data_IF_414518754790
#
_entry.id   IF_414518754790
#
_cell.length_a   1.000
_cell.length_b   1.000
_cell.length_c   1.000
_cell.angle_alpha   90.00
_cell.angle_beta   90.00
_cell.angle_gamma   90.00
#
_symmetry.space_group_name_H-M   'P 1'
#
loop_
_entity.id
_entity.type
_entity.pdbx_description
1 polymer ?
#
# COMPACT_ATOMS: atom_id res chain seq x y z
N UNK A 1 -79.39 -56.56 4.42
CA UNK A 1 -78.22 -55.69 4.97
C UNK A 1 -76.96 -55.96 4.10
N UNK A 2 -76.80 -55.16 2.64
CA UNK A 2 -75.41 -55.05 1.61
C UNK A 2 -74.66 -54.06 2.00
N UNK A 3 -72.90 -54.10 2.63
CA UNK A 3 -72.42 -53.44 2.32
C UNK A 3 -71.61 -53.22 0.67
N UNK A 4 -71.81 -51.52 0.82
CA UNK A 4 -71.03 -51.04 -0.15
C UNK A 4 -68.94 -50.62 0.24
N UNK A 5 -68.85 -51.03 -0.41
CA UNK A 5 -67.34 -51.25 -0.46
C UNK A 5 -66.73 -50.08 -1.49
N UNK A 6 -66.66 -48.62 -0.99
CA UNK A 6 -65.93 -48.08 -1.80
C UNK A 6 -64.62 -47.80 -1.87
N UNK A 7 -63.79 -48.09 -3.42
CA UNK A 7 -62.65 -47.96 -3.41
C UNK A 7 -62.32 -46.90 -4.17
N UNK A 8 -61.54 -46.00 -3.28
CA UNK A 8 -60.70 -45.07 -3.60
C UNK A 8 -59.72 -45.14 -3.85
N UNK A 9 -59.23 -44.60 -5.65
CA UNK A 9 -57.98 -44.34 -6.34
C UNK A 9 -57.81 -43.21 -6.20
N UNK A 10 -56.28 -43.71 -5.21
CA UNK A 10 -55.30 -42.14 -4.87
C UNK A 10 -54.33 -42.24 -6.29
N UNK A 11 -54.64 -41.30 -7.32
CA UNK A 11 -53.73 -40.85 -8.40
C UNK A 11 -52.49 -40.19 -7.63
N UNK A 12 -51.51 -40.99 -7.62
CA UNK A 12 -49.97 -40.08 -7.44
C UNK A 12 -49.77 -39.24 -8.45
N UNK A 13 -49.45 -38.21 -8.12
CA UNK A 13 -49.07 -36.77 -9.26
C UNK A 13 -47.24 -37.16 -8.83
N UNK A 14 -46.29 -37.37 -9.76
CA UNK A 14 -44.97 -37.20 -9.30
C UNK A 14 -45.05 -35.91 -9.83
N UNK A 15 -44.38 -34.75 -9.15
CA UNK A 15 -44.18 -33.90 -9.79
C UNK A 15 -42.49 -33.65 -9.52
N UNK A 16 -41.89 -33.72 -11.15
CA UNK A 16 -40.62 -33.63 -11.36
C UNK A 16 -40.12 -32.47 -10.80
N UNK A 17 -39.70 -32.33 -9.42
CA UNK A 17 -38.79 -31.32 -9.12
C UNK A 17 -37.02 -31.28 -10.10
N UNK A 18 -37.67 -30.84 -11.36
CA UNK A 18 -36.01 -30.20 -12.02
C UNK A 18 -34.96 -29.31 -10.97
N UNK A 19 -34.53 -29.93 -10.71
CA UNK A 19 -33.33 -29.27 -9.82
C UNK A 19 -32.44 -28.14 -10.48
N UNK A 20 -33.10 -26.78 -10.96
CA UNK A 20 -32.28 -26.15 -10.80
C UNK A 20 -30.76 -25.94 -10.09
N UNK A 21 -30.18 -26.62 -10.59
CA UNK A 21 -29.04 -26.28 -10.08
C UNK A 21 -28.62 -25.02 -9.92
N UNK A 22 -28.11 -24.19 -8.92
CA UNK A 22 -27.74 -22.78 -8.80
C UNK A 22 -26.64 -22.99 -8.90
N UNK A 23 -25.93 -22.96 -10.56
CA UNK A 23 -24.69 -22.92 -10.52
C UNK A 23 -24.04 -21.55 -8.97
N UNK A 24 -23.29 -22.52 -8.04
CA UNK A 24 -22.81 -21.36 -7.21
C UNK A 24 -22.33 -19.93 -7.86
N UNK A 25 -22.66 -19.15 -7.85
CA UNK A 25 -22.13 -17.75 -8.15
C UNK A 25 -20.48 -17.73 -8.52
N UNK A 26 -19.68 -17.85 -9.25
CA UNK A 26 -18.50 -17.45 -9.80
C UNK A 26 -17.91 -16.76 -8.29
N UNK A 27 -17.43 -16.76 -7.15
CA UNK A 27 -17.13 -15.99 -6.21
C UNK A 27 -15.04 -15.95 -5.77
N UNK A 28 -15.02 -14.70 -5.49
CA UNK A 28 -13.87 -14.63 -4.59
C UNK A 28 -14.14 -14.02 -3.15
N UNK A 29 -13.70 -14.59 -2.02
CA UNK A 29 -13.25 -13.90 -0.95
C UNK A 29 -11.55 -13.31 -0.85
N UNK A 30 -11.71 -12.08 -0.42
CA UNK A 30 -10.35 -11.18 -0.37
C UNK A 30 -10.25 -10.41 0.71
N UNK A 31 -9.12 -10.83 1.32
CA UNK A 31 -8.59 -10.46 2.93
C UNK A 31 -7.91 -9.19 1.95
N UNK A 32 -7.79 -8.16 2.60
CA UNK A 32 -7.29 -6.82 2.59
C UNK A 32 -7.47 -6.09 4.07
N UNK A 33 -6.76 -4.68 3.39
CA UNK A 33 -6.66 -3.55 5.16
C UNK A 33 -7.03 -2.21 4.65
N UNK A 34 -7.41 -2.25 3.16
CA UNK A 34 -8.01 -1.11 2.60
C UNK A 34 -9.80 -0.43 3.10
N UNK A 35 -9.41 0.30 4.38
CA UNK A 35 -10.37 0.69 5.62
C UNK A 35 -10.86 2.67 5.39
N UNK A 36 -10.03 2.61 4.79
CA UNK A 36 -10.16 4.56 4.90
C UNK A 36 -10.82 4.67 4.03
N UNK A 37 -11.42 5.98 4.29
CA UNK A 37 -12.61 6.75 2.88
C UNK A 37 -11.92 6.34 1.68
N UNK A 38 -11.09 6.78 1.26
CA UNK A 38 -10.37 7.04 0.05
C UNK A 38 -9.82 5.61 -0.64
N UNK A 39 -9.68 4.64 0.36
CA UNK A 39 -9.26 3.49 0.06
C UNK A 39 -10.09 2.48 -0.04
N UNK A 40 -11.67 2.52 0.61
CA UNK A 40 -12.74 1.87 0.14
C UNK A 40 -13.21 2.49 -1.05
N UNK A 41 -13.36 3.87 -1.35
CA UNK A 41 -14.10 3.90 -2.45
C UNK A 41 -12.57 3.81 -3.55
N UNK A 42 -11.84 3.29 -3.44
CA UNK A 42 -10.98 2.45 -4.55
C UNK A 42 -11.26 1.40 -4.69
N UNK A 43 -11.75 0.68 -3.58
CA UNK A 43 -12.10 -1.15 -3.46
C UNK A 43 -13.23 -0.79 -4.25
N UNK A 44 -14.33 -0.11 -4.35
CA UNK A 44 -15.41 0.02 -4.70
C UNK A 44 -15.59 0.19 -6.38
N UNK A 45 -14.39 0.20 -6.71
CA UNK A 45 -14.03 0.26 -8.39
C UNK A 45 -13.94 -1.45 -8.88
N UNK A 46 -12.92 -1.75 -7.83
CA UNK A 46 -12.73 -2.90 -8.28
C UNK A 46 -14.14 -3.78 -7.94
N UNK A 47 -14.47 -3.79 -7.21
CA UNK A 47 -15.99 -4.48 -6.66
C UNK A 47 -16.70 -4.69 -7.65
N UNK A 48 -16.89 -2.83 -8.08
CA UNK A 48 -17.92 -2.66 -9.14
C UNK A 48 -17.56 -3.66 -10.56
N UNK A 49 -16.23 -3.57 -10.65
CA UNK A 49 -15.94 -4.23 -12.28
C UNK A 49 -16.11 -5.72 -11.82
N UNK A 50 -15.98 -6.55 -10.80
CA UNK A 50 -16.17 -7.43 -10.62
C UNK A 50 -17.60 -8.40 -11.21
N UNK A 51 -18.69 -7.46 -9.81
CA UNK A 51 -20.04 -7.84 -10.16
C UNK A 51 -20.39 -7.70 -12.04
N UNK A 52 -20.24 -6.11 -12.39
CA UNK A 52 -20.13 -6.38 -13.83
C UNK A 52 -19.86 -7.08 -14.92
N UNK A 53 -18.76 -8.33 -14.45
CA UNK A 53 -18.57 -9.21 -15.13
C UNK A 53 -18.66 -10.54 -14.58
N UNK A 54 -19.74 -10.52 -13.39
CA UNK A 54 -20.57 -11.46 -13.07
C UNK A 54 -19.75 -12.76 -11.89
N UNK A 55 -18.79 -12.04 -11.20
CA UNK A 55 -18.08 -12.65 -9.88
C UNK A 55 -18.55 -11.54 -9.00
N UNK A 56 -18.79 -12.63 -7.51
CA UNK A 56 -19.21 -11.94 -6.46
C UNK A 56 -18.42 -11.95 -5.45
N UNK A 57 -18.20 -10.80 -4.75
CA UNK A 57 -17.36 -10.23 -3.90
C UNK A 57 -17.46 -10.78 -2.69
N UNK A 58 -16.48 -11.92 -1.87
CA UNK A 58 -17.11 -11.44 -0.56
C UNK A 58 -16.02 -11.02 0.36
N UNK A 59 -16.41 -9.74 0.91
CA UNK A 59 -15.00 -8.93 1.85
C UNK A 59 -14.82 -9.34 3.24
N UNK A 60 -13.49 -9.33 3.37
CA UNK A 60 -12.88 -9.61 4.41
C UNK A 60 -11.73 -8.23 4.74
N UNK A 61 -12.12 -7.29 5.58
CA UNK A 61 -11.42 -6.23 5.86
C UNK A 61 -10.68 -6.39 7.09
N UNK A 62 -9.37 -6.11 7.47
CA UNK A 62 -8.61 -5.94 8.67
C UNK A 62 -8.55 -4.75 8.60
N UNK A 63 -8.99 -4.06 9.58
CA UNK A 63 -8.26 -2.43 9.96
C UNK A 63 -6.81 -2.44 10.40
N UNK A 64 -5.69 -1.61 9.77
CA UNK A 64 -4.89 -1.44 10.31
C UNK A 64 -3.52 -1.19 9.20
N UNK A 65 -3.29 -0.07 9.28
CA UNK A 65 -2.05 0.70 8.08
C UNK A 65 -0.90 -0.07 7.88
N UNK A 66 -0.52 -0.89 6.28
CA UNK A 66 0.99 -1.43 6.15
C UNK A 66 0.52 -2.96 6.64
N UNK A 67 -0.68 -3.58 6.83
CA UNK A 67 -1.41 -4.99 6.25
C UNK A 67 -0.40 -5.85 7.39
N UNK A 68 -0.05 -5.31 8.65
CA UNK A 68 0.49 -6.26 9.67
C UNK A 68 -0.57 -7.26 10.13
N UNK A 69 -1.68 -6.13 10.88
CA UNK A 69 -3.02 -7.37 11.61
C UNK A 69 -2.96 -8.07 10.21
N UNK A 70 -3.52 -7.97 8.81
CA UNK A 70 -3.89 -8.43 7.93
C UNK A 70 -3.29 -9.49 7.71
N UNK A 71 -1.60 -10.11 7.66
CA UNK A 71 -0.90 -11.26 7.41
C UNK A 71 -1.10 -11.95 9.14
N UNK A 72 -1.06 -11.44 10.05
CA UNK A 72 -1.66 -12.47 11.76
C UNK A 72 -3.22 -13.04 11.22
N UNK A 73 -3.50 -12.03 10.46
CA UNK A 73 -5.10 -12.52 10.47
C UNK A 73 -4.97 -14.07 9.34
N UNK A 74 -4.47 -13.70 8.31
CA UNK A 74 -4.03 -14.62 6.69
C UNK A 74 -3.56 -15.96 7.46
N UNK A 75 -2.13 -15.56 8.29
CA UNK A 75 -1.32 -16.53 9.39
C UNK A 75 -2.26 -17.96 9.71
N UNK A 76 -3.73 -16.89 10.60
CA UNK A 76 -4.13 -17.71 10.99
C UNK A 76 -5.30 -18.95 10.68
N UNK A 77 -5.83 -18.17 9.57
CA UNK A 77 -6.71 -18.95 8.48
C UNK A 77 -5.93 -19.74 7.84
N UNK A 78 -4.76 -19.77 7.12
CA UNK A 78 -3.69 -21.01 6.25
C UNK A 78 -3.68 -22.09 7.03
N UNK A 79 -2.88 -21.54 8.25
CA UNK A 79 -2.88 -22.71 8.98
C UNK A 79 -4.43 -23.29 9.37
N UNK A 80 -5.37 -23.21 9.58
CA UNK A 80 -6.67 -23.87 9.68
C UNK A 80 -7.29 -24.59 8.60
N UNK A 81 -6.57 -24.41 6.98
CA UNK A 81 -6.88 -25.00 5.64
C UNK A 81 -8.19 -23.85 4.69
N UNK A 82 -8.83 -22.87 5.78
CA UNK A 82 -9.60 -21.79 4.99
C UNK A 82 -9.00 -20.86 4.63
N UNK A 83 -7.60 -20.83 3.31
CA UNK A 83 -7.00 -19.73 2.88
C UNK A 83 -8.13 -18.59 2.18
N UNK A 84 -8.20 -17.36 1.81
CA UNK A 84 -9.25 -16.73 1.44
C UNK A 84 -8.60 -16.90 -0.11
N UNK A 85 -9.19 -16.22 -1.19
CA UNK A 85 -9.01 -16.37 -2.59
C UNK A 85 -8.37 -15.94 -2.95
N UNK A 86 -8.05 -14.50 -2.45
CA UNK A 86 -6.80 -13.67 -2.81
C UNK A 86 -6.87 -12.41 -2.07
N UNK A 87 -5.62 -12.40 -1.67
CA UNK A 87 -5.50 -11.17 -0.55
C UNK A 87 -4.50 -10.22 -1.06
N UNK A 88 -4.35 -8.85 -0.73
CA UNK A 88 -3.32 -7.82 -0.65
C UNK A 88 -2.58 -8.30 0.23
N UNK A 89 -1.52 -7.89 -0.58
CA UNK A 89 0.18 -7.97 0.18
C UNK A 89 1.21 -7.23 -0.68
N UNK A 90 2.05 -6.86 -0.14
CA UNK A 90 3.32 -6.13 -0.36
C UNK A 90 4.48 -6.98 -0.69
N UNK A 91 5.00 -6.54 -2.22
CA UNK A 91 6.41 -7.13 -1.69
C UNK A 91 6.93 -8.04 -1.31
N UNK A 92 8.07 -8.51 -0.52
CA UNK A 92 8.75 -9.12 -0.10
C UNK A 92 7.61 -10.92 0.95
N UNK A 93 6.28 -10.35 1.60
CA UNK A 93 5.12 -11.30 1.87
C UNK A 93 4.74 -12.19 1.04
N UNK A 94 4.79 -11.53 -0.34
CA UNK A 94 3.93 -12.67 -1.28
C UNK A 94 5.13 -13.38 -1.90
N UNK A 95 6.46 -12.83 -1.60
CA UNK A 95 7.94 -14.12 -2.24
C UNK A 95 8.11 -15.32 -0.78
N UNK A 96 7.18 -15.23 0.28
CA UNK A 96 7.77 -15.56 1.64
C UNK A 96 6.18 -16.90 1.62
N UNK A 97 5.27 -16.84 0.90
CA UNK A 97 3.94 -17.49 0.93
C UNK A 97 4.26 -18.39 -0.21
N UNK A 98 5.09 -17.46 -1.28
CA UNK A 98 5.40 -18.35 -2.66
C UNK A 98 5.95 -19.43 -2.28
N UNK A 99 7.12 -19.57 -1.07
CA UNK A 99 8.05 -20.32 -0.68
C UNK A 99 7.48 -21.41 -0.19
N UNK A 100 6.51 -21.09 0.61
CA UNK A 100 5.91 -22.08 1.69
C UNK A 100 4.68 -22.64 0.54
N UNK A 101 4.82 -22.84 -0.73
CA UNK A 101 3.95 -23.65 -1.86
C UNK A 101 2.33 -23.10 -1.62
N UNK A 102 1.76 -21.83 -1.12
CA UNK A 102 0.50 -21.87 -0.59
C UNK A 102 -0.36 -20.82 -1.96
N UNK A 103 0.58 -20.78 -2.69
CA UNK A 103 0.41 -19.33 -4.17
C UNK A 103 -0.53 -20.06 -5.20
N UNK A 104 -1.41 -20.10 -6.26
CA UNK A 104 -1.53 -20.54 -7.32
C UNK A 104 -1.04 -19.98 -8.00
N UNK A 105 -1.53 -20.53 -9.83
CA UNK A 105 -0.39 -19.56 -11.16
C UNK A 105 -1.64 -19.05 -11.75
N UNK A 106 -1.02 -17.93 -11.93
CA UNK A 106 -1.83 -17.02 -13.19
C UNK A 106 -0.93 -17.31 -14.84
N UNK A 107 -0.12 -17.97 -15.03
CA UNK A 107 0.58 -17.86 -16.01
C UNK A 107 -0.18 -17.90 -17.33
N UNK A 108 -1.25 -19.06 -17.13
CA UNK A 108 -2.11 -18.89 -18.47
C UNK A 108 -2.66 -17.13 -18.52
N UNK A 109 -3.43 -16.99 -17.74
CA UNK A 109 -3.89 -15.08 -17.71
C UNK A 109 -2.85 -14.41 -18.15
N UNK A 110 -1.69 -14.46 -17.66
CA UNK A 110 -0.30 -13.45 -18.16
C UNK A 110 0.00 -13.37 -19.31
N UNK A 111 0.07 -14.89 -19.72
CA UNK A 111 0.99 -14.83 -20.84
C UNK A 111 -0.37 -14.59 -21.99
N UNK A 112 -1.79 -14.62 -21.82
CA UNK A 112 -3.11 -14.40 -22.93
C UNK A 112 -2.30 -12.97 -22.81
N UNK A 113 -2.70 -12.01 -22.41
CA UNK A 113 -2.69 -10.58 -21.94
C UNK A 113 -1.05 -10.28 -22.16
N UNK A 114 0.12 -10.69 -22.01
CA UNK A 114 1.32 -9.77 -22.49
C UNK A 114 1.52 -9.52 -21.09
N UNK A 115 1.15 -9.68 -19.57
CA UNK A 115 1.62 -9.08 -18.78
C UNK A 115 3.09 -8.53 -18.84
N UNK A 116 4.06 -9.10 -19.05
CA UNK A 116 5.75 -9.16 -19.13
C UNK A 116 6.02 -8.40 -19.83
N UNK A 117 5.26 -7.76 -20.84
CA UNK A 117 5.39 -6.54 -21.90
C UNK A 117 4.98 -5.40 -21.12
N UNK A 118 4.27 -5.29 -20.22
CA UNK A 118 3.27 -3.84 -19.79
C UNK A 118 3.90 -3.90 -18.74
N UNK A 119 3.99 -5.15 -17.46
CA UNK A 119 3.84 -4.54 -15.97
C UNK A 119 5.91 -4.63 -15.90
N UNK A 120 6.50 -3.43 -15.20
CA UNK A 120 7.78 -3.03 -15.14
C UNK A 120 8.44 -4.37 -14.21
N UNK A 121 9.90 -4.64 -14.95
CA UNK A 121 10.20 -5.88 -14.10
C UNK A 121 10.52 -5.43 -12.22
N UNK A 122 10.23 -4.06 -12.34
CA UNK A 122 10.59 -3.83 -10.48
C UNK A 122 9.52 -4.37 -9.94
N UNK A 123 8.23 -4.65 -10.13
CA UNK A 123 7.14 -5.10 -9.70
C UNK A 123 7.17 -6.36 -10.17
N UNK A 124 7.70 -7.10 -11.34
CA UNK A 124 7.53 -8.54 -11.98
C UNK A 124 8.00 -9.58 -10.89
N UNK A 125 9.47 -8.65 -10.20
CA UNK A 125 10.21 -9.67 -8.88
C UNK A 125 9.41 -9.95 -7.79
N UNK A 126 8.56 -9.03 -7.63
CA UNK A 126 7.74 -9.55 -6.69
C UNK A 126 6.21 -10.11 -6.61
N UNK A 127 5.72 -10.06 -8.42
CA UNK A 127 4.36 -10.48 -8.81
C UNK A 127 4.82 -11.99 -9.32
N UNK A 128 6.62 -12.42 -9.50
CA UNK A 128 6.80 -13.91 -10.40
C UNK A 128 7.59 -14.62 -8.82
N UNK A 129 7.41 -15.83 -8.60
CA UNK A 129 8.38 -16.71 -7.92
C UNK A 129 8.65 -18.00 -8.97
N UNK A 130 10.15 -18.31 -8.93
CA UNK A 130 10.25 -19.31 -9.84
C UNK A 130 10.13 -19.05 -11.59
N UNK A 131 9.75 -17.82 -12.01
CA UNK A 131 9.23 -17.42 -13.23
C UNK A 131 7.66 -17.50 -13.41
N UNK A 132 6.63 -18.12 -12.16
CA UNK A 132 5.33 -18.14 -12.54
C UNK A 132 5.12 -17.12 -12.02
N UNK A 133 3.81 -16.17 -12.72
CA UNK A 133 3.01 -15.06 -11.71
C UNK A 133 1.77 -15.68 -10.99
N UNK A 134 2.24 -15.17 -9.49
CA UNK A 134 1.41 -15.52 -8.51
C UNK A 134 0.65 -14.10 -8.03
N UNK A 135 0.67 -13.61 -8.55
CA UNK A 135 0.12 -12.22 -7.86
C UNK A 135 -0.38 -11.13 -9.20
N UNK A 136 -1.45 -10.07 -9.00
CA UNK A 136 -1.55 -9.42 -9.99
C UNK A 136 -1.06 -8.38 -9.72
N UNK A 137 -0.31 -7.22 -9.98
CA UNK A 137 -0.17 -5.60 -9.50
C UNK A 137 -0.92 -4.65 -9.75
N UNK A 138 -1.67 -4.14 -8.85
CA UNK A 138 -2.31 -2.96 -8.72
C UNK A 138 -2.42 -1.72 -9.32
N UNK A 139 -1.17 -1.78 -8.46
CA UNK A 139 -0.88 0.19 -8.28
C UNK A 139 0.40 -0.02 -8.10
N UNK A 140 1.54 1.41 -8.94
CA UNK A 140 2.99 1.43 -7.44
C UNK A 140 2.56 3.05 -7.17
N UNK A 141 2.90 2.83 -5.79
CA UNK A 141 2.95 3.72 -4.93
C UNK A 141 4.29 4.50 -4.40
N UNK A 142 3.94 5.63 -4.63
CA UNK A 142 5.43 5.89 -4.47
C UNK A 142 5.23 7.12 -2.69
N UNK A 143 6.57 5.92 -2.03
CA UNK A 143 6.30 6.37 -0.62
C UNK A 143 7.22 7.71 -0.03
N UNK A 144 7.43 8.49 -0.70
CA UNK A 144 8.44 9.84 -0.45
C UNK A 144 8.07 10.44 -0.52
N UNK A 145 6.66 11.47 -0.16
CA UNK A 145 5.35 12.34 -0.40
C UNK A 145 5.22 13.35 0.79
N UNK A 146 5.33 14.63 0.57
CA UNK A 146 4.91 16.10 1.06
C UNK A 146 3.48 16.27 0.95
N UNK A 147 2.84 16.13 1.59
CA UNK A 147 1.12 16.57 1.63
C UNK A 147 1.51 17.71 2.27
N UNK A 148 0.62 19.34 1.42
CA UNK A 148 1.03 20.53 2.31
C UNK A 148 -0.27 21.10 2.59
N UNK A 149 -0.85 21.88 3.29
CA UNK A 149 -2.33 22.55 3.31
C UNK A 149 -1.83 23.65 2.42
N UNK A 150 -2.35 24.46 1.25
CA UNK A 150 -2.02 25.28 0.46
C UNK A 150 -2.33 26.73 0.74
N UNK A 151 -3.11 26.89 1.89
CA UNK A 151 -3.58 28.24 2.78
C UNK A 151 -2.61 28.28 4.04
N UNK A 152 -2.00 27.47 4.57
CA UNK A 152 -0.81 27.50 5.44
C UNK A 152 0.35 27.70 4.67
N UNK A 153 0.71 27.14 3.39
CA UNK A 153 1.59 27.49 2.43
C UNK A 153 1.88 28.86 2.14
N UNK A 154 1.09 29.44 1.59
CA UNK A 154 0.41 30.48 1.33
C UNK A 154 0.87 31.54 2.27
N UNK A 155 0.26 31.64 3.49
CA UNK A 155 0.71 32.46 4.85
C UNK A 155 2.31 31.97 5.02
N UNK A 156 2.64 31.11 4.91
CA UNK A 156 4.43 30.95 4.89
C UNK A 156 5.35 31.66 4.13
N UNK A 157 4.61 32.11 2.91
CA UNK A 157 5.02 32.84 2.03
C UNK A 157 4.98 31.95 0.84
N UNK A 158 4.80 30.41 0.79
CA UNK A 158 3.64 30.30 -0.63
C UNK A 158 5.03 29.31 -1.58
N UNK A 159 6.55 29.15 -0.66
CA UNK A 159 7.35 28.32 -1.63
C UNK A 159 7.46 27.41 -0.96
N UNK A 160 7.77 25.82 -1.99
CA UNK A 160 7.78 24.76 -1.37
C UNK A 160 9.32 24.47 -1.19
N UNK A 161 9.32 23.80 0.01
CA UNK A 161 10.82 23.39 0.59
C UNK A 161 11.49 22.98 -0.35
N UNK A 162 12.53 22.67 -0.98
CA UNK A 162 13.78 22.07 -1.68
C UNK A 162 15.01 21.26 -0.88
N UNK A 163 15.24 21.08 0.14
CA UNK A 163 16.03 20.66 0.89
C UNK A 163 15.59 20.99 2.58
N UNK A 164 16.42 20.47 3.38
CA UNK A 164 15.88 19.77 4.68
C UNK A 164 16.03 21.27 5.25
N UNK A 165 16.94 22.16 5.04
CA UNK A 165 16.48 23.45 5.68
C UNK A 165 15.65 24.40 5.43
N UNK A 166 15.25 24.63 4.48
CA UNK A 166 13.59 25.03 3.68
C UNK A 166 13.01 24.11 4.49
N UNK A 167 12.36 22.60 5.02
CA UNK A 167 11.74 22.30 5.08
C UNK A 167 11.15 22.61 6.75
N UNK A 168 12.88 22.47 7.71
CA UNK A 168 12.29 23.23 9.01
C UNK A 168 12.35 24.51 8.91
N UNK A 169 12.15 25.36 8.09
CA UNK A 169 11.67 26.78 7.94
C UNK A 169 10.27 27.19 7.94
N UNK A 170 10.12 26.12 7.08
CA UNK A 170 8.48 26.00 6.47
C UNK A 170 7.90 25.17 7.95
N UNK A 171 8.17 24.13 8.34
CA UNK A 171 7.57 24.26 9.59
C UNK A 171 7.93 24.98 11.21
N UNK A 172 8.96 25.72 11.09
CA UNK A 172 8.98 26.63 12.09
C UNK A 172 7.80 28.03 11.80
N UNK A 173 7.40 28.13 10.58
CA UNK A 173 6.37 29.16 10.13
C UNK A 173 5.00 28.70 10.00
N UNK A 174 4.85 27.07 10.25
CA UNK A 174 3.81 26.72 10.57
C UNK A 174 3.69 26.31 12.42
N UNK A 175 4.25 26.33 13.09
CA UNK A 175 4.28 26.66 14.81
C UNK A 175 3.93 27.93 15.01
N UNK A 176 4.20 28.91 14.57
CA UNK A 176 4.31 30.62 14.65
C UNK A 176 2.86 30.73 13.84
N UNK A 177 2.30 29.91 12.88
CA UNK A 177 0.79 30.18 12.36
C UNK A 177 -0.24 29.65 13.63
N UNK A 178 0.25 28.93 14.93
CA UNK A 178 -0.21 28.44 15.51
C UNK A 178 -1.26 27.02 15.25
N UNK A 179 -0.68 26.44 14.17
CA UNK A 179 -1.04 25.22 13.67
C UNK A 179 -0.28 24.30 14.07
N UNK A 180 -0.36 22.80 14.01
CA UNK A 180 0.46 21.48 14.26
C UNK A 180 1.05 21.42 13.15
N UNK A 181 2.59 21.64 12.73
CA UNK A 181 3.66 21.43 11.89
C UNK A 181 2.97 20.51 11.39
N UNK A 182 3.31 19.26 12.05
CA UNK A 182 3.41 18.31 11.04
C UNK A 182 2.19 17.39 11.46
N UNK A 183 1.31 16.60 10.77
CA UNK A 183 0.15 15.80 11.35
C UNK A 183 0.89 14.15 11.02
N UNK A 184 0.99 13.02 12.13
CA UNK A 184 1.58 12.14 12.05
C UNK A 184 0.23 10.89 13.04
N UNK A 185 0.72 9.96 12.74
CA UNK A 185 0.15 9.13 13.14
C UNK A 185 1.12 8.26 13.73
N UNK A 186 1.06 7.61 14.87
CA UNK A 186 1.90 6.74 16.34
C UNK A 186 2.06 5.45 15.73
N UNK A 187 1.75 4.95 14.39
CA UNK A 187 2.03 3.30 14.27
C UNK A 187 3.50 3.38 13.81
N UNK A 188 4.06 1.68 14.01
CA UNK A 188 5.57 1.97 13.67
C UNK A 188 5.72 2.03 12.05
N UNK A 189 4.90 1.70 11.19
CA UNK A 189 4.81 1.29 9.72
C UNK A 189 4.92 3.15 9.39
N UNK A 190 4.22 3.94 10.11
CA UNK A 190 4.21 5.26 9.73
C UNK A 190 5.44 6.07 10.24
N UNK A 191 5.62 5.92 10.80
CA UNK A 191 7.64 6.15 11.42
C UNK A 191 8.77 5.55 10.74
N UNK A 192 8.52 4.64 10.16
CA UNK A 192 9.40 3.67 9.32
C UNK A 192 9.54 4.71 7.43
N UNK A 193 8.04 5.15 7.38
CA UNK A 193 7.13 5.95 5.84
C UNK A 193 8.89 6.84 6.00
N UNK A 194 8.19 7.89 7.22
CA UNK A 194 9.43 9.01 7.28
C UNK A 194 10.36 8.78 7.34
N UNK A 195 11.04 7.95 8.24
CA UNK A 195 12.27 7.48 8.02
C UNK A 195 12.96 7.08 6.91
N UNK A 196 11.91 6.03 6.22
CA UNK A 196 12.67 5.84 4.44
C UNK A 196 12.94 7.23 3.76
N UNK A 197 12.02 8.28 3.80
CA UNK A 197 12.36 9.63 3.09
C UNK A 197 13.17 10.44 3.71
N UNK A 198 13.45 10.32 4.82
CA UNK A 198 14.77 11.10 5.88
C UNK A 198 16.08 10.65 4.86
N UNK A 199 16.43 9.18 5.17
CA UNK A 199 17.37 8.26 4.49
C UNK A 199 17.57 8.35 3.54
N UNK A 200 16.86 8.61 2.51
CA UNK A 200 16.84 8.65 0.84
C UNK A 200 17.16 10.36 0.91
N UNK A 201 16.76 10.88 1.74
CA UNK A 201 17.06 12.35 1.55
C UNK A 201 18.79 12.67 1.80
N UNK A 202 19.46 11.75 2.14
CA UNK A 202 20.86 11.91 2.58
C UNK A 202 21.57 11.34 1.02
N UNK A 203 20.76 10.51 -0.04
CA UNK A 203 21.14 10.48 -0.96
C UNK A 203 21.25 9.09 -1.38
N UNK A 204 20.71 8.85 -2.26
CA UNK A 204 20.40 7.73 -3.19
C UNK A 204 21.61 6.57 -2.85
N UNK A 205 22.76 6.62 -2.94
CA UNK A 205 24.20 5.81 -2.96
C UNK A 205 23.75 5.15 -1.28
N UNK A 206 23.61 6.31 -0.74
CA UNK A 206 23.55 5.86 1.19
C UNK A 206 22.05 5.15 1.12
N UNK A 207 21.09 5.17 0.70
CA UNK A 207 19.47 4.60 1.24
C UNK A 207 19.98 2.85 0.03
N UNK A 208 20.58 2.88 -0.74
CA UNK A 208 20.98 1.61 -1.21
C UNK A 208 21.76 1.06 -0.43
N UNK A 209 22.74 0.99 0.06
CA UNK A 209 23.81 0.65 0.71
C UNK A 209 23.28 -0.08 2.44
N UNK A 210 22.28 1.09 3.12
CA UNK A 210 21.61 1.10 4.18
C UNK A 210 20.10 -0.12 4.23
N UNK A 211 19.70 0.26 2.80
CA UNK A 211 18.59 -0.91 3.37
C UNK A 211 17.99 -1.56 2.04
N UNK A 212 18.93 -1.97 0.87
CA UNK A 212 18.91 -2.80 -0.01
C UNK A 212 19.90 -4.03 0.47
N UNK A 213 21.35 -3.42 0.09
CA UNK A 213 22.34 -4.38 0.69
C UNK A 213 22.85 -4.28 1.83
N UNK A 214 21.95 -3.98 3.14
CA UNK A 214 21.84 -3.69 4.44
C UNK A 214 23.95 -3.97 4.90
N UNK A 215 24.38 -2.74 4.61
CA UNK A 215 25.91 -2.58 4.80
C UNK A 215 25.90 -2.36 6.34
N UNK A 216 26.26 -3.32 7.17
CA UNK A 216 26.73 -2.34 8.81
C UNK A 216 27.50 -1.42 8.79
N UNK A 217 28.62 -0.90 7.81
CA UNK A 217 29.40 0.39 7.95
C UNK A 217 28.22 1.44 7.48
N UNK A 218 27.62 1.65 6.59
CA UNK A 218 26.52 2.26 6.41
C UNK A 218 25.71 2.53 7.51
N UNK A 219 24.79 1.17 7.93
CA UNK A 219 23.68 1.30 9.05
C UNK A 219 24.42 1.71 10.21
N UNK A 220 25.81 2.04 10.63
CA UNK A 220 26.62 2.27 11.81
C UNK A 220 27.29 3.92 11.53
N UNK A 221 26.94 4.79 10.44
CA UNK A 221 27.77 5.49 10.05
C UNK A 221 27.06 6.53 10.73
N UNK A 222 27.80 7.96 10.90
CA UNK A 222 27.85 9.18 11.40
C UNK A 222 26.51 9.80 10.60
N UNK A 223 26.12 9.77 9.24
CA UNK A 223 25.35 9.72 8.49
C UNK A 223 23.80 9.27 8.46
N UNK A 224 23.91 8.23 9.02
CA UNK A 224 23.04 7.28 9.78
C UNK A 224 22.85 7.64 11.01
N UNK A 225 23.29 8.29 12.18
CA UNK A 225 23.28 9.31 12.76
C UNK A 225 22.57 10.33 13.05
N UNK A 226 22.64 11.28 11.33
CA UNK A 226 22.04 12.19 11.17
C UNK A 226 20.75 12.18 10.78
N UNK A 227 20.58 10.70 10.17
CA UNK A 227 19.02 10.36 9.93
C UNK A 227 17.70 10.90 11.30
N UNK A 228 18.44 9.80 12.39
CA UNK A 228 17.93 10.05 13.34
C UNK A 228 17.75 11.27 14.42
N UNK A 229 18.85 12.06 14.07
CA UNK A 229 18.84 13.21 14.29
C UNK A 229 17.66 14.27 13.55
N UNK A 230 17.49 13.85 12.75
CA UNK A 230 16.27 14.05 12.09
C UNK A 230 14.65 13.66 12.41
N UNK A 231 15.03 12.88 12.59
CA UNK A 231 13.79 12.29 13.20
C UNK A 231 13.56 12.65 14.52
N UNK A 232 14.24 12.67 15.46
CA UNK A 232 13.90 13.75 16.85
C UNK A 232 13.73 14.90 16.48
N UNK A 233 14.16 15.63 15.57
CA UNK A 233 13.84 17.32 15.41
C UNK A 233 12.32 16.99 14.22
N UNK A 234 12.06 16.28 13.58
CA UNK A 234 10.72 16.10 13.10
C UNK A 234 9.67 16.00 14.64
N UNK A 235 9.79 14.77 15.09
CA UNK A 235 9.14 15.06 16.46
C UNK A 235 8.47 15.69 17.10
N UNK A 236 9.34 16.74 17.25
CA UNK A 236 9.27 17.99 17.85
C UNK A 236 8.58 18.82 17.20
N UNK A 237 8.05 18.99 16.21
CA UNK A 237 6.84 19.00 15.23
C UNK A 237 5.42 18.27 15.47
N UNK A 238 5.51 17.20 15.75
CA UNK A 238 4.26 16.27 15.96
C UNK A 238 3.35 16.53 17.47
N UNK A 239 1.94 16.67 17.17
CA UNK A 239 1.58 16.74 18.67
C UNK A 239 1.28 15.79 19.28
N UNK A 240 1.35 15.86 20.89
CA UNK A 240 1.54 15.22 21.71
C UNK A 240 0.78 13.63 21.91
N UNK A 241 -0.68 13.76 20.90
CA UNK A 241 -1.74 12.94 21.16
C UNK A 241 -1.75 12.11 19.62
N UNK A 242 0.25 12.09 19.09
CA UNK A 242 -0.30 11.51 17.76
C UNK A 242 -0.32 9.63 18.23
N UNK A 243 0.34 9.53 19.11
CA UNK A 243 0.43 7.56 19.42
C UNK A 243 -0.76 7.45 18.82
N UNK A 244 -0.75 5.78 18.02
CA UNK A 244 -1.71 5.04 17.48
C UNK A 244 -2.59 5.76 16.49
N UNK A 245 -2.49 7.11 16.48
CA UNK A 245 -3.74 7.93 15.08
C UNK A 245 -3.46 6.84 14.10
N UNK A 246 -4.64 6.72 13.62
CA UNK A 246 -5.09 5.95 11.94
C UNK A 246 -4.31 7.58 10.89
N UNK A 247 -3.57 7.28 9.68
CA UNK A 247 -2.98 7.47 8.80
C UNK A 247 -3.72 8.60 8.26
N UNK A 248 -4.81 8.25 8.14
CA UNK A 248 -5.96 9.10 7.20
C UNK A 248 -6.67 9.69 8.33
N UNK A 249 -6.11 9.65 9.62
CA UNK A 249 -6.93 10.63 10.30
C UNK A 249 -5.79 11.79 10.42
N UNK A 250 -4.39 11.87 10.43
CA UNK A 250 -3.67 12.92 10.08
C UNK A 250 -3.76 13.40 8.79
N UNK A 251 -4.41 12.77 7.54
CA UNK A 251 -4.45 13.61 6.72
C UNK A 251 -5.65 14.33 6.48
N UNK A 252 -6.35 14.00 7.59
CA UNK A 252 -7.72 14.94 7.86
C UNK A 252 -7.42 16.18 8.78
N UNK A 253 -6.08 15.95 9.49
CA UNK A 253 -5.81 17.53 10.27
C UNK A 253 -5.30 18.61 9.12
N UNK A 254 -4.78 18.08 7.93
CA UNK A 254 -4.37 18.64 6.94
C UNK A 254 -5.10 19.22 6.11
N UNK A 255 -6.19 18.28 5.73
CA UNK A 255 -7.64 18.55 5.03
C UNK A 255 -7.96 20.01 5.84
N UNK A 256 -7.93 19.67 7.09
CA UNK A 256 -8.99 20.89 7.23
C UNK A 256 -8.50 21.98 8.21
N UNK A 257 -7.13 22.23 7.48
CA UNK A 257 -5.92 23.16 8.07
C UNK A 257 -5.66 22.92 9.59
N UNK A 258 -6.00 22.12 10.20
CA UNK A 258 -5.21 21.52 11.60
C UNK A 258 -3.63 21.46 11.60
N UNK A 259 -3.28 21.09 10.57
CA UNK A 259 -2.08 21.13 10.44
C UNK A 259 -1.56 21.51 9.04
N UNK A 260 0.16 21.51 9.14
CA UNK A 260 0.67 22.06 8.02
C UNK A 260 1.09 21.19 7.12
N UNK A 261 1.35 20.12 7.52
CA UNK A 261 1.83 19.00 6.24
C UNK A 261 2.00 17.59 7.12
N UNK A 262 1.73 16.91 6.08
CA UNK A 262 1.84 15.22 6.61
C UNK A 262 2.74 14.75 5.94
N UNK A 263 4.02 13.37 6.37
CA UNK A 263 4.58 13.10 5.49
C UNK A 263 3.73 11.85 5.23
N UNK A 264 3.63 11.08 3.78
CA UNK A 264 2.88 10.21 3.84
C UNK A 264 3.29 9.61 2.35
N UNK A 265 3.18 8.54 1.65
CA UNK A 265 2.62 8.14 0.77
C UNK A 265 1.37 8.78 -0.26
N UNK A 266 1.88 8.31 -1.50
CA UNK A 266 0.77 8.88 -2.37
C UNK A 266 -0.73 8.57 -2.51
N UNK A 267 -0.79 7.28 -1.40
CA UNK A 267 -2.36 7.03 -1.17
C UNK A 267 -3.17 8.03 0.04
N UNK A 268 -2.49 8.81 0.29
CA UNK A 268 -2.88 10.10 1.48
C UNK A 268 -3.84 10.90 0.49
N UNK A 269 -3.51 11.47 -1.21
CA UNK A 269 -4.22 11.69 -1.98
C UNK A 269 -6.01 11.32 -2.28
N UNK A 270 -6.29 9.78 -2.16
CA UNK A 270 -7.21 9.40 -1.73
C UNK A 270 -7.95 10.50 -0.58
N UNK A 271 -7.92 10.55 0.24
CA UNK A 271 -8.34 11.19 1.17
C UNK A 271 -8.70 12.87 0.99
N UNK A 272 -7.73 12.89 0.25
CA UNK A 272 -8.10 14.62 0.07
C UNK A 272 -8.85 14.77 -1.07
N UNK A 273 -9.09 13.72 -2.37
CA UNK A 273 -10.09 14.21 -3.37
C UNK A 273 -11.22 13.52 -2.85
N UNK A 274 -11.34 12.54 -1.54
CA UNK A 274 -12.53 12.16 -1.26
C UNK A 274 -13.43 13.48 -0.15
N UNK A 275 -12.58 13.87 0.27
CA UNK A 275 -13.00 15.55 0.91
C UNK A 275 -13.21 16.52 -0.36
N UNK A 276 -13.46 16.01 -1.19
CA UNK A 276 -13.51 17.28 -2.60
C UNK A 276 -12.28 18.49 -2.72
N UNK A 277 -11.18 17.97 -1.87
CA UNK A 277 -10.04 18.92 -2.53
C UNK A 277 -9.34 18.51 -3.89
N UNK A 278 -8.74 19.80 -3.79
CA UNK A 278 -7.91 19.83 -5.79
C UNK A 278 -6.68 20.14 -5.24
N UNK A 279 -5.80 19.38 -6.06
CA UNK A 279 -4.39 19.94 -6.05
C UNK A 279 -3.95 21.11 -6.76
N UNK A 280 -3.20 22.05 -5.74
CA UNK A 280 -2.34 23.53 -6.28
C UNK A 280 -3.91 24.50 -5.96
N UNK A 281 -5.03 24.18 -5.44
CA UNK A 281 -5.93 24.86 -4.41
C UNK A 281 -5.77 24.64 -3.49
N UNK A 282 -6.09 23.78 -2.82
CA UNK A 282 -6.45 23.44 -1.53
C UNK A 282 -5.01 22.34 -1.01
N UNK A 283 -4.53 22.17 -1.34
CA UNK A 283 -3.34 21.23 -0.75
C UNK A 283 -2.26 21.56 -2.17
N UNK A 284 -0.79 21.16 -1.93
CA UNK A 284 -0.06 20.75 -2.68
C UNK A 284 1.12 19.30 -2.27
N UNK A 285 1.12 18.65 -3.62
CA UNK A 285 1.84 17.47 -3.22
C UNK A 285 2.99 17.65 -4.25
N UNK A 286 4.38 17.14 -3.26
CA UNK A 286 5.48 17.51 -3.46
C UNK A 286 6.76 16.45 -2.85
N UNK A 287 7.56 15.88 -3.15
CA UNK A 287 8.67 14.99 -3.30
C UNK A 287 8.73 15.53 -1.60
N UNK A 288 9.86 14.56 -0.70
CA UNK A 288 10.14 15.03 0.35
C UNK A 288 11.56 15.75 0.12
N UNK A 289 11.51 16.76 0.72
CA UNK A 289 13.12 17.57 0.61
C UNK A 289 14.32 16.84 0.58
N UNK A 290 14.89 17.40 -0.58
CA UNK A 290 16.52 16.38 -1.08
C UNK A 290 15.97 14.66 -1.34
N UNK A 291 14.82 14.68 -2.33
CA UNK A 291 14.48 13.52 -2.65
C UNK A 291 14.24 13.91 -4.16
N UNK A 292 14.01 14.63 -4.71
CA UNK A 292 13.86 15.04 -5.54
C UNK A 292 14.47 14.04 -6.69
N UNK A 293 13.81 13.65 -7.79
CA UNK A 293 14.46 12.77 -9.09
C UNK A 293 14.87 10.89 -8.30
N UNK A 294 14.61 11.14 -7.40
CA UNK A 294 14.42 9.23 -6.76
C UNK A 294 12.92 9.05 -5.71
N UNK A 295 12.69 8.04 -5.93
CA UNK A 295 11.47 7.68 -5.62
C UNK A 295 11.83 5.91 -5.03
N UNK A 296 11.57 5.81 -3.79
CA UNK A 296 10.93 5.10 -2.82
C UNK A 296 9.37 4.19 -3.72
N UNK A 297 9.20 3.40 -3.54
CA UNK A 297 7.98 2.40 -4.08
C UNK A 297 7.39 1.22 -3.08
N UNK A 298 6.20 1.02 -3.33
CA UNK A 298 5.15 -0.02 -3.63
C UNK A 298 4.66 -0.14 -4.17
N UNK A 299 3.99 -1.26 -3.94
CA UNK A 299 2.91 -2.37 -4.89
C UNK A 299 2.25 -2.94 -4.26
N UNK A 300 1.16 -2.55 -3.88
CA UNK A 300 0.01 -3.90 -3.77
C UNK A 300 -0.79 -4.51 -4.86
N UNK A 301 -0.56 -5.39 -4.63
CA UNK A 301 -0.42 -6.64 -5.52
C UNK A 301 -1.84 -7.63 -4.63
N UNK A 302 -2.66 -8.48 -5.73
CA UNK A 302 -3.70 -9.49 -4.80
C UNK A 302 -3.12 -10.87 -5.16
N UNK A 303 -2.49 -11.52 -4.04
CA UNK A 303 -1.96 -12.68 -4.35
C UNK A 303 -2.48 -13.74 -4.49
N UNK A 304 -3.11 -14.79 -4.95
CA UNK A 304 -3.64 -15.91 -5.70
C UNK A 304 -3.70 -16.63 -4.79
N UNK A 305 -4.20 -17.20 -4.05
CA UNK A 305 -3.77 -18.35 -2.79
C UNK A 305 -4.38 -20.10 -3.67
N UNK A 306 -4.14 -20.74 -3.59
CA UNK A 306 -4.27 -22.35 -3.73
C UNK A 306 -5.66 -22.28 -3.31
N UNK A 307 -6.52 -22.97 -4.38
CA UNK A 307 -8.01 -22.75 -4.04
C UNK A 307 -8.35 -24.21 -4.74
N UNK A 308 -9.63 -24.59 -4.01
CA UNK A 308 -10.41 -25.60 -5.03
C UNK A 308 -10.49 -25.63 -6.55
N UNK A 309 -10.34 -26.34 -6.99
CA UNK A 309 -10.39 -26.35 -8.82
C UNK A 309 -11.34 -25.02 -9.28
N UNK A 310 -12.69 -25.71 -8.87
CA UNK A 310 -13.81 -24.70 -8.77
C UNK A 310 -13.89 -23.45 -8.66
N UNK A 311 -12.94 -22.69 -8.37
CA UNK A 311 -12.61 -21.79 -7.58
C UNK A 311 -11.80 -21.01 -8.33
N UNK A 312 -11.03 -21.59 -8.82
CA UNK A 312 -9.87 -21.04 -9.74
C UNK A 312 -10.04 -20.27 -11.11
N UNK A 313 -11.25 -20.49 -11.98
CA UNK A 313 -11.88 -19.59 -12.95
C UNK A 313 -12.09 -18.40 -11.83
N UNK A 314 -12.74 -17.68 -11.16
CA UNK A 314 -13.11 -16.83 -10.43
C UNK A 314 -12.17 -15.90 -10.05
N UNK A 315 -10.87 -16.57 -9.81
CA UNK A 315 -9.46 -16.35 -9.27
C UNK A 315 -8.83 -15.27 -10.40
N UNK A 316 -8.42 -16.25 -12.00
CA UNK A 316 -8.37 -16.42 -12.90
C UNK A 316 -8.65 -14.57 -13.84
N UNK A 317 -10.61 -14.51 -13.54
CA UNK A 317 -11.16 -13.27 -13.68
C UNK A 317 -10.49 -12.23 -13.20
N UNK A 318 -10.55 -11.93 -11.61
CA UNK A 318 -10.47 -11.30 -11.14
C UNK A 318 -8.95 -10.70 -11.30
N UNK A 319 -8.00 -11.59 -11.37
CA UNK A 319 -6.51 -11.21 -12.34
C UNK A 319 -6.45 -10.50 -12.93
N UNK A 320 -7.73 -11.30 -14.12
CA UNK A 320 -7.62 -10.39 -15.44
C UNK A 320 -8.20 -8.93 -15.38
N UNK A 321 -8.89 -9.20 -14.49
CA UNK A 321 -10.00 -7.68 -14.14
C UNK A 321 -8.90 -6.64 -13.43
N UNK A 322 -8.17 -7.03 -13.05
CA UNK A 322 -7.33 -5.94 -12.01
C UNK A 322 -6.09 -5.43 -12.95
N UNK A 323 -5.32 -6.61 -14.38
CA UNK A 323 -5.06 -6.29 -15.48
C UNK A 323 -4.76 -5.73 -16.67
N UNK A 324 -6.93 -5.31 -16.73
CA UNK A 324 -7.77 -4.24 -17.24
C UNK A 324 -6.73 -2.72 -17.47
N UNK A 325 -6.55 -1.90 -18.59
CA UNK A 325 -5.98 -0.75 -19.07
C UNK A 325 -7.03 0.16 -18.31
N UNK A 326 -8.12 0.18 -18.25
CA UNK A 326 -9.48 0.39 -17.97
C UNK A 326 -9.63 0.50 -16.29
N UNK A 327 -9.46 -0.44 -16.15
CA UNK A 327 -9.56 -1.02 -14.10
C UNK A 327 -8.43 -0.01 -14.19
N UNK A 328 -7.25 -0.42 -14.51
CA UNK A 328 -6.10 0.69 -14.07
C UNK A 328 -6.20 1.76 -14.13
N UNK A 329 -6.77 2.39 -14.95
CA UNK A 329 -7.08 4.25 -14.41
C UNK A 329 -7.59 4.34 -14.17
N UNK A 330 -9.16 3.68 -14.03
CA UNK A 330 -9.83 3.82 -12.80
C UNK A 330 -9.85 3.95 -11.46
N UNK A 331 -9.32 3.15 -10.82
CA UNK A 331 -8.38 2.03 -9.51
C UNK A 331 -7.64 4.00 -9.33
N UNK A 332 -6.73 3.75 -9.88
CA UNK A 332 -5.34 5.03 -9.67
C UNK A 332 -6.32 6.06 -9.74
N UNK A 333 -6.91 6.67 -10.27
CA UNK A 333 -7.28 7.88 -10.11
C UNK A 333 -7.88 8.19 -8.54
N UNK A 334 -8.58 7.48 -8.28
CA UNK A 334 -9.37 7.03 -7.18
C UNK A 334 -8.32 7.16 -5.81
N UNK A 335 -7.79 5.93 -6.35
CA UNK A 335 -6.61 5.63 -4.93
C UNK A 335 -5.41 6.83 -4.69
N UNK A 336 -5.32 7.55 -5.51
CA UNK A 336 -4.26 8.52 -5.50
C UNK A 336 -2.88 7.90 -6.05
N UNK A 337 -2.40 6.58 -6.30
CA UNK A 337 -1.20 5.73 -7.11
C UNK A 337 -1.52 5.93 -8.58
N UNK A 338 -0.56 5.76 -9.34
CA UNK A 338 -0.08 4.96 -10.61
C UNK A 338 -0.04 3.72 -11.01
N UNK A 339 -0.71 3.65 -12.17
CA UNK A 339 -0.94 2.05 -12.59
C UNK A 339 0.28 1.40 -12.19
N UNK A 340 -0.06 0.28 -12.15
CA UNK A 340 0.97 -1.07 -12.47
C UNK A 340 1.68 -0.83 -13.64
N UNK A 341 0.66 -0.95 -14.91
CA UNK A 341 1.32 -1.22 -15.67
C UNK A 341 1.94 -0.06 -16.86
N UNK A 342 2.64 0.09 -17.55
CA UNK A 342 3.17 1.38 -18.40
C UNK A 342 2.36 1.91 -19.27
N UNK A 343 1.82 0.59 -20.04
CA UNK A 343 0.45 1.66 -21.21
C UNK A 343 -0.73 2.02 -20.75
N UNK A 344 -1.06 2.32 -19.91
CA UNK A 344 -2.15 3.05 -19.15
C UNK A 344 -1.54 4.64 -19.33
N UNK A 345 -2.77 5.40 -20.40
CA UNK A 345 -2.58 6.76 -20.58
C UNK A 345 -2.66 8.07 -19.12
N UNK A 346 -1.88 8.74 -19.21
CA UNK A 346 -2.13 10.01 -17.69
C UNK A 346 -3.24 10.46 -17.77
N UNK A 347 -4.09 10.54 -19.14
CA UNK A 347 -4.95 11.78 -19.26
C UNK A 347 -6.23 11.69 -17.84
N UNK A 348 -6.10 10.60 -17.51
CA UNK A 348 -7.80 10.84 -16.50
C UNK A 348 -7.31 11.29 -14.92
N UNK A 349 -5.57 11.77 -14.81
CA UNK A 349 -4.96 11.96 -13.66
C UNK A 349 -5.01 13.21 -13.66
N UNK A 350 -5.14 13.85 -12.61
CA UNK A 350 -4.87 14.65 -11.71
C UNK A 350 -3.04 15.32 -12.21
N UNK A 351 -2.68 16.82 -11.68
CA UNK A 351 -1.46 17.05 -12.01
C UNK A 351 -0.63 16.36 -10.32
N UNK A 352 -1.13 15.81 -9.87
CA UNK A 352 -0.25 14.81 -8.55
C UNK A 352 0.01 13.91 -9.40
N UNK A 353 -0.80 13.33 -9.92
CA UNK A 353 -0.94 11.90 -10.02
C UNK A 353 -0.20 11.87 -11.72
N UNK A 354 -0.43 12.73 -12.29
CA UNK A 354 0.57 12.57 -13.45
C UNK A 354 1.93 13.28 -13.15
N UNK A 355 2.33 13.74 -12.31
CA UNK A 355 3.86 13.64 -11.40
C UNK A 355 4.02 12.46 -10.80
N UNK A 356 3.17 11.92 -10.05
CA UNK A 356 4.00 10.44 -9.53
C UNK A 356 4.43 9.51 -11.17
N UNK A 357 3.51 9.47 -11.72
CA UNK A 357 3.67 8.57 -13.19
C UNK A 357 5.11 8.96 -13.85
N UNK A 358 5.13 10.42 -13.93
CA UNK A 358 6.11 10.93 -14.60
C UNK A 358 7.43 10.63 -14.04
N UNK A 359 7.64 10.83 -12.44
CA UNK A 359 8.45 10.73 -11.52
C UNK A 359 9.34 8.97 -11.58
N UNK A 360 8.09 8.38 -11.43
CA UNK A 360 8.32 6.99 -11.32
C UNK A 360 9.01 5.84 -12.81
N UNK A 361 8.58 6.54 -14.04
CA UNK A 361 9.25 6.49 -15.16
C UNK A 361 10.44 6.85 -15.10
N UNK A 362 11.09 8.20 -14.70
CA UNK A 362 12.51 9.08 -14.85
C UNK A 362 12.97 8.37 -14.00
N UNK A 363 12.59 8.00 -12.94
CA UNK A 363 13.51 7.16 -11.71
C UNK A 363 13.84 5.51 -11.94
N UNK A 364 12.51 5.18 -12.69
CA UNK A 364 12.74 3.85 -13.23
C UNK A 364 14.07 4.10 -14.38
N UNK A 365 14.25 4.89 -15.10
CA UNK A 365 15.46 5.09 -16.25
C UNK A 365 16.65 5.39 -15.59
N UNK A 366 16.57 6.07 -14.70
CA UNK A 366 17.73 6.78 -13.93
C UNK A 366 18.49 5.82 -13.10
N UNK A 367 17.86 4.46 -12.31
CA UNK A 367 18.33 3.97 -11.61
C UNK A 367 17.91 4.21 -10.23
N UNK A 368 17.04 4.96 -10.12
CA UNK A 368 16.92 5.70 -8.62
C UNK A 368 15.66 5.64 -8.01
N UNK A 369 14.65 4.46 -8.53
CA UNK A 369 13.80 4.06 -8.59
C UNK A 369 14.41 2.44 -7.45
N UNK A 370 13.65 2.42 -6.07
CA UNK A 370 14.33 1.91 -5.17
C UNK A 370 12.96 1.24 -4.03
N UNK A 371 13.17 -0.07 -3.88
CA UNK A 371 12.15 -0.58 -2.73
C UNK A 371 11.93 0.17 -1.59
N UNK A 372 10.94 0.46 -1.12
CA UNK A 372 10.60 1.15 0.27
C UNK A 372 11.13 0.34 1.43
N UNK A 373 11.91 0.09 2.39
CA UNK A 373 12.05 -0.29 3.22
C UNK A 373 11.03 -0.46 3.94
N UNK A 374 9.85 0.92 4.64
CA UNK A 374 8.92 0.71 5.05
C UNK A 374 7.84 -0.21 4.95
N UNK A 375 7.77 -0.51 2.93
CA UNK A 375 6.51 -1.07 2.72
C UNK A 375 7.09 -3.07 2.25
N UNK A 376 8.21 -3.24 3.17
CA UNK A 376 8.62 -4.36 2.47
C UNK A 376 9.07 -4.79 0.89
N UNK A 377 9.13 -3.67 -0.14
CA UNK A 377 9.89 -3.90 -1.11
C UNK A 377 12.03 -3.92 -1.05
N UNK A 378 12.09 -3.03 0.38
CA UNK A 378 13.74 -3.68 0.19
C UNK A 378 14.04 -4.91 1.22
N UNK A 379 13.64 -5.49 1.86
CA UNK A 379 13.52 -6.47 2.98
C UNK A 379 12.41 -7.59 2.74
N UNK A 380 13.41 -8.29 3.40
CA UNK A 380 11.47 -9.77 3.88
C UNK A 380 11.48 -8.64 5.28
N UNK A 381 10.28 -9.41 5.93
CA UNK A 381 9.33 -9.04 7.16
C UNK A 381 10.26 -9.20 8.22
N UNK A 382 11.12 -9.81 8.65
CA UNK A 382 12.34 -9.93 9.41
C UNK A 382 13.17 -8.97 9.74
N UNK A 383 13.91 -8.70 8.53
CA UNK A 383 14.43 -7.33 8.67
C UNK A 383 13.75 -5.74 8.97
N UNK A 384 12.47 -5.53 8.07
CA UNK A 384 11.67 -4.71 8.10
C UNK A 384 11.16 -4.31 9.66
N UNK A 385 10.72 -5.70 10.18
CA UNK A 385 10.08 -5.23 11.56
C UNK A 385 10.98 -4.95 12.49
N UNK A 386 12.68 -5.24 12.44
CA UNK A 386 13.66 -5.43 13.38
C UNK A 386 13.97 -3.76 12.95
N UNK A 387 13.68 -2.91 11.98
CA UNK A 387 14.11 -1.31 11.48
C UNK A 387 12.97 -0.88 11.85
N UNK A 388 11.75 -1.36 12.36
CA UNK A 388 10.71 -0.53 13.08
C UNK A 388 10.90 -0.49 14.02
N UNK A 389 10.80 -1.66 15.11
CA UNK A 389 10.87 -1.33 16.28
C UNK A 389 12.26 -0.22 16.40
N UNK A 390 13.62 -0.54 16.06
CA UNK A 390 14.45 0.77 16.63
C UNK A 390 13.91 2.06 16.00
N UNK A 391 13.40 2.26 15.33
CA UNK A 391 12.82 3.33 14.36
C UNK A 391 11.90 4.20 15.54
N UNK A 392 10.69 3.43 15.57
CA UNK A 392 9.43 3.54 16.68
C UNK A 392 10.10 3.50 17.86
N UNK A 393 10.49 3.40 18.52
CA UNK A 393 11.94 3.23 19.79
C UNK A 393 12.09 4.58 19.90
N UNK A 394 12.95 5.22 18.93
CA UNK A 394 13.48 6.28 18.89
C UNK A 394 12.88 7.18 18.70
N UNK A 395 11.85 7.47 17.79
CA UNK A 395 10.97 8.81 17.41
C UNK A 395 9.92 8.79 18.98
N UNK A 396 9.71 7.30 19.40
CA UNK A 396 9.21 7.84 20.99
C UNK A 396 9.79 8.97 22.01
N UNK A 397 11.46 8.79 21.68
CA UNK A 397 12.15 9.20 22.86
C UNK A 397 12.59 8.07 23.65
N UNK A 398 12.56 6.75 23.26
CA UNK A 398 13.10 5.76 24.49
C UNK A 398 14.62 5.86 23.85
N UNK A 399 15.01 5.82 22.93
CA UNK A 399 16.08 5.85 22.12
C UNK A 399 17.43 7.16 22.45
N UNK A 400 18.52 7.30 22.54
CA UNK A 400 19.18 8.08 21.93
C UNK A 400 19.60 8.02 20.32
N UNK A 401 19.68 9.42 19.13
CA UNK A 401 20.64 9.28 17.90
C UNK A 401 21.07 7.81 17.97
N UNK A 402 22.22 7.86 18.60
CA UNK A 402 23.52 7.26 18.95
C UNK A 402 23.44 5.72 19.74
N UNK A 403 22.15 5.56 20.51
CA UNK A 403 21.62 3.98 20.61
C UNK A 403 20.64 3.52 19.46
N UNK A 404 19.88 4.47 18.90
CA UNK A 404 19.49 3.66 17.91
C UNK A 404 20.48 3.46 16.44
N UNK A 405 21.44 3.89 16.27
CA UNK A 405 22.72 3.44 15.24
C UNK A 405 23.00 2.40 15.61
N UNK A 406 23.40 2.09 17.15
CA UNK A 406 23.66 0.45 17.78
C UNK A 406 23.00 -0.06 17.69
N UNK A 407 21.72 0.05 17.51
CA UNK A 407 20.70 -1.54 18.39
C UNK A 407 20.54 -1.45 16.70
N UNK A 408 20.11 -0.41 16.14
CA UNK A 408 19.68 -0.72 14.53
C UNK A 408 21.01 -1.89 13.46
N UNK A 409 22.20 -1.96 13.82
CA UNK A 409 23.35 -2.80 13.31
C UNK A 409 22.82 -4.01 13.81
N UNK A 410 22.65 -4.22 15.25
CA UNK A 410 22.64 -5.27 15.78
C UNK A 410 21.13 -6.01 15.35
N UNK A 411 19.92 -5.12 15.44
CA UNK A 411 18.70 -5.78 14.84
C UNK A 411 18.94 -6.48 13.46
N UNK A 412 19.23 -5.34 12.69
CA UNK A 412 19.31 -5.74 11.35
C UNK A 412 20.67 -7.49 10.98
N UNK A 413 21.28 -7.21 11.96
CA UNK A 413 22.30 -8.35 11.58
C UNK A 413 21.89 -9.76 12.52
N UNK A 414 21.03 -9.45 13.44
CA UNK A 414 20.43 -10.62 14.10
C UNK A 414 18.73 -11.20 13.04
N UNK A 415 18.63 -10.09 11.95
CA UNK A 415 17.11 -10.53 11.61
C UNK A 415 17.90 -10.75 10.11
N UNK A 416 18.89 -11.18 9.20
CA UNK A 416 19.08 -11.59 8.40
C UNK A 416 19.35 -13.22 8.27
#
# INVERSE_FOLDING_TARGET
>A
MRKFLTTTAIAAVMMTMGGVSAKAADGVEVLHWWTSGGEASALDVLKKDLEAKGISWTDMPVAGGGGTEAMTVLRARVTSGNAPTAVQMLGFDILDWAKEGALGNLDDVAAQEGWDKVIPTALQQFSKYEGHWIAAPVNVHSTNWVWINKAALDKAGGAEPKNWDELIALLDKFKEQGITPVAHGGQPWQDATIFDAVVLSLGNDFYKKAFIDLDAETLGSPEMKEAFDRMTKLRSYVDDNFSGRDWNLASAMVIEGQAGAQFMGDWAKGEFIKAGKKPGTDFVCMRFPGTQGSVTFNSDQFAMFKVADDKVPAQLKMASAIESPAFQSAFNVVKGSAPARTDVPDTDFDDCGKKAIKDLAEANTNGSLMGSMAHGHANPASVKNAIYDVVTRQFNGELSSEEAVTELVAAVEAAK
#
